data_IF_769647628673
#
_entry.id   IF_769647628673
#
_cell.length_a   1.000
_cell.length_b   1.000
_cell.length_c   1.000
_cell.angle_alpha   90.00
_cell.angle_beta   90.00
_cell.angle_gamma   90.00
#
_symmetry.space_group_name_H-M   'P 1'
#
loop_
_entity.id
_entity.type
_entity.pdbx_description
1 polymer ?
#
# COMPACT_ATOMS: atom_id res chain seq x y z
N UNK A 1 -5.51 2.14 -16.94
CA UNK A 1 -5.95 1.32 -15.89
C UNK A 1 -7.61 1.41 -14.95
N UNK A 2 -7.61 0.62 -14.59
CA UNK A 2 -9.18 0.82 -13.90
C UNK A 2 -9.14 0.75 -12.12
N UNK A 3 -9.55 1.39 -11.48
CA UNK A 3 -9.58 1.33 -9.95
C UNK A 3 -11.19 1.68 -9.59
N UNK A 4 -11.46 0.46 -8.79
CA UNK A 4 -13.01 0.70 -8.47
C UNK A 4 -13.34 0.54 -6.90
N UNK A 5 -14.10 1.77 -6.15
CA UNK A 5 -13.81 1.60 -4.68
C UNK A 5 -15.66 1.80 -4.56
N UNK A 6 -16.41 1.04 -3.89
CA UNK A 6 -17.36 1.13 -3.25
C UNK A 6 -17.85 1.76 -1.78
N UNK A 7 -18.34 2.48 -1.83
CA UNK A 7 -18.90 3.08 -0.92
C UNK A 7 -20.65 2.59 -0.73
N UNK A 8 -20.58 2.61 1.12
CA UNK A 8 -22.57 2.05 1.69
C UNK A 8 -22.80 3.44 2.54
N UNK A 9 -23.99 3.20 2.85
CA UNK A 9 -24.32 4.28 3.82
C UNK A 9 -24.85 5.58 3.45
N UNK A 10 -24.39 6.50 4.43
CA UNK A 10 -24.81 7.99 4.06
C UNK A 10 -24.09 8.93 3.72
N UNK A 11 -24.47 10.19 3.12
CA UNK A 11 -23.73 10.72 2.29
C UNK A 11 -22.49 10.21 1.46
N UNK A 12 -23.19 9.30 0.65
CA UNK A 12 -21.84 8.71 -0.59
C UNK A 12 -21.38 9.66 -1.21
N UNK A 13 -22.16 10.93 -2.02
CA UNK A 13 -21.79 12.13 -2.68
C UNK A 13 -20.55 13.27 -2.15
N UNK A 14 -20.90 13.17 -0.89
CA UNK A 14 -19.79 13.62 -0.15
C UNK A 14 -18.66 13.06 0.05
N UNK A 15 -18.38 11.62 0.39
CA UNK A 15 -17.90 10.55 0.35
C UNK A 15 -16.66 10.61 -0.74
N UNK A 16 -17.57 10.44 -2.30
CA UNK A 16 -16.83 10.48 -3.59
C UNK A 16 -16.07 12.32 -3.61
N UNK A 17 -17.18 13.03 -3.17
CA UNK A 17 -16.31 14.24 -3.78
C UNK A 17 -15.70 14.48 -3.18
N UNK A 18 -15.26 13.86 -1.73
CA UNK A 18 -14.05 14.20 -0.87
C UNK A 18 -12.96 13.32 -1.33
N UNK A 19 -12.85 12.02 -1.71
CA UNK A 19 -12.05 11.16 -2.26
C UNK A 19 -11.98 11.57 -3.32
N UNK A 20 -12.22 12.18 -4.18
CA UNK A 20 -11.66 12.83 -5.78
C UNK A 20 -10.71 13.69 -5.40
N UNK A 21 -11.16 14.81 -4.37
CA UNK A 21 -10.31 15.87 -4.01
C UNK A 21 -9.06 15.37 -3.23
N UNK A 22 -8.94 14.70 -2.77
CA UNK A 22 -8.14 13.72 -1.59
C UNK A 22 -6.97 13.40 -2.65
N UNK A 23 -7.69 12.37 -4.26
CA UNK A 23 -6.91 11.77 -5.30
C UNK A 23 -5.76 13.20 -6.05
N UNK A 24 -6.72 14.14 -5.97
CA UNK A 24 -6.49 14.84 -7.21
C UNK A 24 -5.35 16.02 -6.17
N UNK A 25 -5.31 16.45 -4.82
CA UNK A 25 -4.68 17.04 -3.75
C UNK A 25 -2.93 16.14 -4.10
N UNK A 26 -3.16 14.68 -3.75
CA UNK A 26 -1.88 13.66 -3.65
C UNK A 26 -1.10 13.59 -5.29
N UNK A 27 -1.82 13.70 -6.05
CA UNK A 27 -1.51 14.02 -7.67
C UNK A 27 -1.22 14.86 -8.05
N UNK A 28 -1.20 15.88 -7.45
CA UNK A 28 -1.00 17.53 -7.65
C UNK A 28 -0.90 18.15 -9.64
N UNK A 29 -0.54 19.10 -9.36
CA UNK A 29 -1.11 19.73 -10.81
C UNK A 29 -0.12 18.69 -11.89
N UNK A 30 0.79 18.55 -12.21
CA UNK A 30 1.92 17.78 -12.31
C UNK A 30 1.25 16.96 -13.01
N UNK A 31 0.98 15.86 -11.78
CA UNK A 31 0.45 14.50 -12.43
C UNK A 31 -1.02 14.12 -12.65
N UNK A 32 -1.76 15.57 -12.63
CA UNK A 32 -2.98 15.86 -13.27
C UNK A 32 -2.52 16.31 -14.81
N UNK A 33 -1.83 16.77 -15.63
CA UNK A 33 -1.55 17.12 -16.98
C UNK A 33 -1.06 15.76 -17.27
N UNK A 34 -0.26 15.06 -16.60
CA UNK A 34 0.15 14.00 -17.51
C UNK A 34 -0.79 12.84 -18.24
N UNK A 35 -1.46 12.48 -17.52
CA UNK A 35 -2.65 11.58 -17.57
C UNK A 35 -3.34 12.02 -19.09
N UNK A 36 -3.43 11.18 -20.11
CA UNK A 36 -4.48 11.33 -21.45
C UNK A 36 -5.36 11.48 -20.86
N UNK A 37 -6.13 10.55 -20.06
CA UNK A 37 -7.45 10.73 -19.69
C UNK A 37 -7.51 10.24 -18.09
N UNK A 38 -7.98 10.71 -17.34
CA UNK A 38 -8.59 11.01 -16.14
C UNK A 38 -10.21 11.14 -15.46
N UNK A 39 -11.08 9.85 -15.41
CA UNK A 39 -12.44 10.45 -14.93
C UNK A 39 -12.91 9.77 -13.84
N UNK A 40 -13.28 9.94 -13.04
CA UNK A 40 -14.34 10.22 -12.13
C UNK A 40 -15.56 9.29 -11.97
N UNK A 41 -16.16 8.35 -12.16
CA UNK A 41 -17.38 8.15 -12.36
C UNK A 41 -17.85 7.30 -10.82
N UNK A 42 -19.36 7.63 -10.39
CA UNK A 42 -20.12 7.26 -9.69
C UNK A 42 -21.21 6.67 -10.74
N UNK A 43 -21.01 5.01 -10.06
CA UNK A 43 -22.11 4.35 -10.94
C UNK A 43 -23.09 3.80 -9.86
N UNK A 44 -23.90 3.92 -10.51
CA UNK A 44 -25.46 3.75 -9.03
C UNK A 44 -25.82 4.72 -8.72
N UNK A 45 -26.81 4.53 -7.75
CA UNK A 45 -27.83 5.57 -6.88
C UNK A 45 -28.12 4.56 -5.72
N UNK A 46 -27.61 4.77 -4.10
CA UNK A 46 -28.66 4.05 -3.48
C UNK A 46 -29.82 3.66 -3.34
N UNK A 47 -30.60 3.18 -2.56
CA UNK A 47 -31.82 3.29 -2.65
C UNK A 47 -32.41 4.21 -1.55
N UNK A 48 -33.14 4.58 -1.91
CA UNK A 48 -33.87 6.02 -0.82
C UNK A 48 -34.01 5.70 0.76
N UNK A 49 -34.57 4.67 0.76
CA UNK A 49 -34.39 4.10 2.10
C UNK A 49 -33.93 2.64 2.29
N UNK A 50 -32.48 2.14 2.22
CA UNK A 50 -31.64 0.89 2.11
C UNK A 50 -31.95 0.23 3.33
N UNK A 51 -32.47 -0.75 3.80
CA UNK A 51 -32.85 -2.04 3.82
C UNK A 51 -31.70 -3.00 4.38
N UNK A 52 -30.78 -2.71 3.69
CA UNK A 52 -29.54 -3.52 3.82
C UNK A 52 -28.25 -2.83 3.22
N UNK A 53 -27.20 -3.48 3.41
CA UNK A 53 -25.68 -3.08 2.99
C UNK A 53 -25.85 -2.99 1.08
N UNK A 54 -26.30 -3.53 0.87
CA UNK A 54 -26.09 -4.60 -0.37
C UNK A 54 -27.28 -2.89 -1.43
N UNK A 55 -28.71 -2.32 -0.94
CA UNK A 55 -28.80 -1.88 -1.46
C UNK A 55 -28.59 -0.25 -0.86
N UNK A 56 -27.62 -0.18 -0.34
CA UNK A 56 -27.08 1.41 -0.14
C UNK A 56 -25.73 1.14 -0.67
N UNK A 57 -24.99 0.30 -1.18
CA UNK A 57 -23.92 0.23 -1.82
C UNK A 57 -23.94 0.98 -3.11
N UNK A 58 -22.91 1.57 -3.39
CA UNK A 58 -22.45 2.00 -4.85
C UNK A 58 -20.80 2.29 -5.38
N UNK A 59 -20.85 2.29 -6.55
CA UNK A 59 -19.58 2.09 -6.86
C UNK A 59 -19.07 3.55 -7.31
N UNK A 60 -17.39 4.05 -7.29
CA UNK A 60 -16.89 4.88 -7.44
C UNK A 60 -15.91 4.64 -8.68
N UNK A 61 -16.16 4.73 -9.86
CA UNK A 61 -14.88 4.06 -10.75
C UNK A 61 -13.98 5.60 -11.03
N UNK A 62 -12.87 5.26 -11.40
CA UNK A 62 -11.34 5.64 -11.59
C UNK A 62 -11.13 5.33 -12.36
N UNK A 63 -11.09 5.90 -13.67
CA UNK A 63 -10.24 5.59 -14.86
C UNK A 63 -9.31 6.44 -14.95
N UNK A 64 -7.77 5.83 -15.30
CA UNK A 64 -6.91 6.36 -15.81
C UNK A 64 -5.79 5.66 -16.74
N UNK A 65 -5.68 6.67 -17.88
CA UNK A 65 -4.62 6.22 -18.94
C UNK A 65 -3.77 7.45 -18.96
N UNK A 66 -2.61 7.06 -19.22
CA UNK A 66 -1.32 7.62 -19.52
C UNK A 66 -0.35 7.07 -20.35
N UNK A 67 0.50 8.14 -21.40
CA UNK A 67 1.63 7.33 -22.14
C UNK A 67 2.82 7.16 -21.82
N UNK A 68 3.25 8.40 -20.53
CA UNK A 68 4.44 8.45 -20.18
C UNK A 68 4.76 8.13 -18.53
N UNK A 69 3.31 8.02 -17.54
CA UNK A 69 3.47 8.13 -16.57
C UNK A 69 3.07 6.68 -16.32
N UNK A 70 4.35 6.29 -15.37
CA UNK A 70 4.26 4.78 -14.49
C UNK A 70 3.52 4.69 -13.72
N UNK A 71 2.23 4.68 -13.92
CA UNK A 71 0.95 4.61 -12.68
C UNK A 71 1.31 3.10 -12.39
N UNK A 72 1.33 2.89 -10.93
CA UNK A 72 1.22 1.07 -10.83
C UNK A 72 0.31 1.17 -9.63
N UNK A 73 -0.58 0.51 -10.26
CA UNK A 73 -1.73 0.11 -9.03
C UNK A 73 -1.27 -0.82 -8.06
N UNK A 74 -0.30 -0.92 -7.30
CA UNK A 74 0.14 -1.91 -6.29
C UNK A 74 -0.67 -0.76 -5.12
N UNK A 75 -1.29 -1.29 -4.58
CA UNK A 75 -2.14 -0.82 -3.52
C UNK A 75 -1.16 -0.51 -2.11
N UNK A 76 0.58 -0.77 -2.65
CA UNK A 76 1.40 -0.32 -2.07
C UNK A 76 1.55 1.31 -1.86
N UNK A 77 0.67 1.68 -1.16
CA UNK A 77 1.20 3.53 -1.13
C UNK A 77 2.42 3.74 -0.89
N UNK A 78 3.57 2.90 -0.36
CA UNK A 78 4.24 3.41 0.24
C UNK A 78 5.47 4.16 -1.03
N UNK A 79 4.88 4.19 -2.64
CA UNK A 79 5.58 4.59 -2.64
C UNK A 79 5.15 6.40 -2.97
N UNK A 80 4.08 6.58 -2.89
CA UNK A 80 3.27 7.98 -3.06
C UNK A 80 3.97 8.74 -1.91
N UNK A 81 4.88 8.50 -0.73
CA UNK A 81 5.83 9.45 -0.03
C UNK A 81 6.52 8.60 0.04
N UNK A 82 8.18 8.90 -0.96
CA UNK A 82 9.41 8.16 -0.55
C UNK A 82 9.69 8.46 1.07
N UNK A 83 9.35 7.41 2.35
CA UNK A 83 9.86 7.21 3.31
C UNK A 83 10.82 6.31 3.03
N UNK A 84 11.97 6.49 3.98
CA UNK A 84 13.41 5.54 4.06
C UNK A 84 12.47 4.09 4.40
N UNK A 85 12.63 3.01 3.37
CA UNK A 85 11.70 2.11 3.48
C UNK A 85 12.73 0.88 3.55
N UNK A 86 12.84 -0.03 4.35
CA UNK A 86 13.77 -1.48 4.07
C UNK A 86 13.46 -2.28 2.67
N UNK A 87 14.25 -1.96 2.11
CA UNK A 87 14.06 -2.85 0.47
C UNK A 87 14.61 -3.87 0.88
N UNK A 88 13.20 -5.00 0.45
CA UNK A 88 13.49 -5.95 0.84
C UNK A 88 14.07 -7.05 -1.16
N UNK A 89 15.62 -7.50 -0.88
CA UNK A 89 16.19 -7.87 -1.73
C UNK A 89 15.94 -9.34 -1.10
N UNK A 90 15.00 -10.12 -1.41
CA UNK A 90 15.08 -11.94 -1.20
C UNK A 90 16.33 -11.87 -2.30
N UNK A 91 17.31 -13.08 -1.47
CA UNK A 91 18.36 -13.41 -1.98
C UNK A 91 18.71 -14.38 -0.84
N UNK A 92 19.80 -15.14 -1.24
CA UNK A 92 19.67 -16.70 -0.41
C UNK A 92 21.08 -16.21 0.67
N UNK A 93 20.74 -16.14 1.43
CA UNK A 93 22.01 -15.72 2.44
C UNK A 93 22.31 -17.22 3.43
N UNK A 94 23.72 -16.89 3.54
CA UNK A 94 24.13 -18.31 4.00
C UNK A 94 24.19 -17.99 5.52
N UNK A 95 23.03 -19.11 6.49
CA UNK A 95 22.98 -18.49 7.64
C UNK A 95 23.85 -18.58 8.76
N UNK A 96 24.89 -19.12 8.26
CA UNK A 96 26.23 -19.75 9.10
C UNK A 96 27.00 -18.39 9.23
N UNK A 97 26.69 -17.41 7.88
CA UNK A 97 27.79 -16.00 8.52
C UNK A 97 26.79 -14.79 8.79
N UNK A 98 25.74 -15.44 9.37
CA UNK A 98 24.53 -14.20 10.35
C UNK A 98 25.31 -13.97 11.12
N UNK A 99 25.81 -12.74 12.06
CA UNK A 99 26.21 -12.65 13.28
C UNK A 99 24.84 -11.82 14.34
N UNK A 100 24.03 -12.86 15.09
CA UNK A 100 23.04 -11.97 15.78
C UNK A 100 23.47 -11.82 17.13
N UNK A 101 22.81 -10.66 17.44
CA UNK A 101 23.37 -10.22 18.65
C UNK A 101 22.18 -9.25 19.15
N UNK A 102 21.97 -9.02 20.57
CA UNK A 102 21.04 -8.37 21.27
C UNK A 102 21.25 -6.79 21.78
N UNK A 103 20.72 -6.42 21.23
CA UNK A 103 20.92 -4.74 21.60
C UNK A 103 20.36 -3.80 22.72
N UNK A 104 20.38 -3.40 23.49
CA UNK A 104 19.55 -2.63 24.41
C UNK A 104 19.73 -1.49 23.85
N UNK A 105 18.94 -0.96 23.57
CA UNK A 105 18.73 0.65 23.06
C UNK A 105 17.73 1.48 23.75
N UNK A 106 18.78 3.04 24.45
CA UNK A 106 18.22 3.64 25.28
C UNK A 106 16.86 4.99 24.07
N UNK A 107 16.58 5.55 25.10
CA UNK A 107 15.13 6.25 24.37
C UNK A 107 15.61 7.26 23.37
N UNK A 108 17.00 7.64 23.38
CA UNK A 108 17.65 8.16 22.16
C UNK A 108 18.65 7.44 20.95
N UNK A 109 18.26 6.51 21.20
CA UNK A 109 18.38 6.10 19.83
C UNK A 109 20.51 5.02 20.02
N UNK A 110 20.99 5.57 21.15
CA UNK A 110 22.32 4.69 22.11
C UNK A 110 22.30 3.41 22.51
N UNK A 111 23.25 2.69 21.82
CA UNK A 111 23.30 1.60 22.12
C UNK A 111 23.62 1.46 23.68
N UNK A 112 22.80 0.87 24.38
CA UNK A 112 24.02 0.85 26.01
C UNK A 112 24.57 -0.73 26.35
N UNK A 113 23.99 -1.47 25.96
CA UNK A 113 24.70 -2.94 26.09
C UNK A 113 24.28 -3.88 24.87
N UNK A 114 25.57 -4.86 24.47
CA UNK A 114 24.97 -5.79 23.20
C UNK A 114 25.73 -7.23 23.89
N UNK A 115 24.94 -8.25 23.78
CA UNK A 115 25.23 -9.55 23.97
C UNK A 115 25.35 -10.24 22.34
N UNK A 116 25.96 -10.78 22.26
CA UNK A 116 26.20 -12.00 21.10
C UNK A 116 25.57 -13.07 21.25
N UNK A 117 24.66 -13.72 20.42
CA UNK A 117 23.88 -14.88 20.69
C UNK A 117 25.07 -15.93 19.65
N UNK A 118 24.84 -16.61 20.59
CA UNK A 118 25.46 -18.57 20.34
C UNK A 118 25.00 -18.46 18.98
N UNK A 119 25.67 -19.12 17.96
CA UNK A 119 25.01 -20.04 16.76
C UNK A 119 24.76 -21.37 16.94
N UNK A 120 23.76 -21.71 15.93
CA UNK A 120 23.35 -23.41 16.03
C UNK A 120 24.62 -23.95 15.64
N UNK A 121 24.37 -24.90 16.47
CA UNK A 121 25.90 -26.28 16.94
C UNK A 121 25.49 -27.07 15.12
N UNK A 122 24.28 -27.02 14.90
CA UNK A 122 23.81 -27.53 13.35
C UNK A 122 23.09 -26.43 12.66
N UNK A 123 23.40 -26.67 10.90
CA UNK A 123 23.11 -26.22 10.14
C UNK A 123 22.19 -27.12 9.19
N UNK A 124 21.36 -27.11 8.60
CA UNK A 124 20.46 -28.25 7.88
C UNK A 124 20.03 -27.35 5.96
N UNK A 125 20.40 -27.87 4.96
CA UNK A 125 20.07 -27.29 4.04
C UNK A 125 17.97 -27.46 3.98
N UNK A 126 18.19 -26.12 3.07
CA UNK A 126 16.74 -25.57 3.14
C UNK A 126 16.41 -26.65 1.58
N UNK A 127 15.04 -27.41 2.35
CA UNK A 127 14.97 -28.38 1.36
C UNK A 127 13.59 -27.48 0.19
N UNK A 128 13.32 -28.05 -0.71
CA UNK A 128 12.37 -27.38 -1.31
C UNK A 128 10.71 -27.74 -1.28
N UNK A 129 10.31 -26.99 -0.71
CA UNK A 129 8.43 -26.89 0.35
C UNK A 129 7.52 -27.87 -0.59
N UNK A 130 7.32 -28.97 -0.36
CA UNK A 130 6.52 -29.73 -1.17
C UNK A 130 5.01 -28.80 -1.44
N UNK A 131 5.12 -29.17 -2.88
CA UNK A 131 3.61 -28.43 -3.46
C UNK A 131 2.42 -29.05 -2.93
#
# INVERSE_FOLDING_TARGET
MQFLVNATGYAVDEKFKLFEKQIRSRIGNEGQAGFDSLHFQRIGTPASDPRDQNSSTVYFRIFAQATDLRFHSSLDFRTAVPRPYLAYWPSLWRQADLEERVCFVKANGDVEAQLNVAKPHKYELLEDRES
#
